data_IF_573511054781
#
_entry.id   IF_573511054781
#
_cell.length_a   1.000
_cell.length_b   1.000
_cell.length_c   1.000
_cell.angle_alpha   90.00
_cell.angle_beta   90.00
_cell.angle_gamma   90.00
#
_symmetry.space_group_name_H-M   'P 1'
#
loop_
_entity.id
_entity.type
_entity.pdbx_description
1 polymer ?
#
# COMPACT_ATOMS: atom_id res chain seq x y z
N UNK A 1 0.19 15.12 -22.37
CA UNK A 1 0.01 12.98 -22.39
C UNK A 1 0.80 13.02 -20.96
N UNK A 2 -0.22 12.35 -19.52
CA UNK A 2 0.85 12.23 -18.81
C UNK A 2 1.63 11.20 -18.52
N UNK A 3 3.09 11.92 -17.97
CA UNK A 3 4.19 11.25 -17.60
C UNK A 3 3.82 9.92 -17.19
N UNK A 4 3.95 8.36 -17.73
CA UNK A 4 3.55 7.41 -16.68
C UNK A 4 4.61 6.41 -16.81
N UNK A 5 5.23 5.83 -15.46
CA UNK A 5 6.35 5.12 -15.73
C UNK A 5 5.67 3.63 -16.29
N UNK A 6 6.57 3.31 -17.27
CA UNK A 6 5.97 1.58 -17.88
C UNK A 6 5.92 0.76 -16.51
N UNK A 7 4.97 -0.18 -16.57
CA UNK A 7 5.42 -1.18 -15.89
C UNK A 7 6.21 -2.38 -16.14
N UNK A 8 6.85 -3.03 -17.11
CA UNK A 8 7.89 -3.49 -16.86
C UNK A 8 9.41 -2.79 -16.32
N UNK A 9 9.30 -0.92 -16.31
CA UNK A 9 10.29 -0.26 -15.66
C UNK A 9 10.02 -0.32 -14.23
N UNK A 10 9.09 -0.35 -13.58
CA UNK A 10 8.70 -0.15 -11.90
C UNK A 10 8.92 -1.62 -11.74
N UNK A 11 8.72 -2.84 -12.65
CA UNK A 11 8.89 -4.01 -11.70
C UNK A 11 10.40 -4.16 -11.63
N UNK A 12 11.34 -3.61 -12.71
CA UNK A 12 12.71 -4.02 -13.05
C UNK A 12 13.42 -3.20 -11.52
N UNK A 13 12.62 -2.07 -11.38
CA UNK A 13 13.09 -0.93 -10.31
C UNK A 13 13.09 -1.92 -8.70
N UNK A 14 12.01 -2.30 -8.97
CA UNK A 14 11.71 -3.50 -7.67
C UNK A 14 12.44 -4.55 -7.39
N UNK A 15 12.41 -5.13 -8.56
CA UNK A 15 13.92 -6.07 -8.60
C UNK A 15 15.06 -6.06 -8.48
N UNK A 16 15.52 -4.63 -8.34
CA UNK A 16 16.65 -3.87 -7.94
C UNK A 16 17.52 -3.50 -6.82
N UNK A 17 15.77 -3.31 -5.83
CA UNK A 17 15.60 -2.93 -4.89
C UNK A 17 15.20 -1.37 -4.53
N UNK A 18 15.00 -0.63 -5.91
CA UNK A 18 14.56 0.54 -6.28
C UNK A 18 13.15 0.38 -6.03
N UNK A 19 12.72 1.89 -5.64
CA UNK A 19 11.22 2.69 -5.62
C UNK A 19 11.19 4.00 -6.23
N UNK A 20 10.11 4.28 -7.00
CA UNK A 20 10.22 5.79 -7.33
C UNK A 20 9.26 6.34 -5.88
N UNK A 21 9.82 7.66 -6.09
CA UNK A 21 8.92 8.80 -5.32
C UNK A 21 9.54 10.18 -5.39
N UNK A 22 8.37 10.75 -5.70
CA UNK A 22 8.04 11.94 -6.06
C UNK A 22 8.62 13.41 -4.81
N UNK A 23 9.29 14.46 -4.60
CA UNK A 23 9.66 15.18 -3.88
C UNK A 23 8.35 15.82 -2.93
N UNK A 24 7.37 16.01 -4.08
CA UNK A 24 6.24 16.84 -3.70
C UNK A 24 4.66 16.13 -4.44
N UNK A 25 3.82 16.78 -4.46
CA UNK A 25 2.43 16.39 -5.11
C UNK A 25 2.36 16.90 -6.47
N UNK A 26 2.87 18.58 -6.58
CA UNK A 26 3.26 18.67 -7.96
C UNK A 26 4.57 18.59 -8.52
N UNK A 27 5.67 17.91 -7.66
CA UNK A 27 6.88 17.52 -8.75
C UNK A 27 6.57 16.69 -10.06
N UNK A 28 7.20 17.32 -11.34
CA UNK A 28 7.15 16.32 -12.14
C UNK A 28 8.46 15.34 -12.57
N UNK A 29 9.05 15.34 -11.53
CA UNK A 29 10.38 14.72 -11.34
C UNK A 29 10.55 13.45 -10.47
N UNK A 30 10.28 12.27 -10.60
CA UNK A 30 10.62 10.86 -9.98
C UNK A 30 12.04 10.80 -9.64
N UNK A 31 12.42 10.84 -8.21
CA UNK A 31 13.43 10.06 -7.94
C UNK A 31 13.59 8.46 -7.73
N UNK A 32 14.79 8.00 -7.87
CA UNK A 32 14.21 6.46 -7.52
C UNK A 32 15.08 6.21 -6.09
N UNK A 33 14.52 5.54 -5.36
CA UNK A 33 15.81 5.42 -4.09
C UNK A 33 15.67 3.79 -3.83
N UNK A 34 17.20 3.78 -3.07
CA UNK A 34 17.63 2.44 -2.84
C UNK A 34 18.36 2.56 -1.73
N UNK A 35 17.61 2.53 -0.25
CA UNK A 35 18.08 1.93 0.96
C UNK A 35 18.78 0.68 0.79
N UNK A 36 20.14 1.32 1.83
CA UNK A 36 21.07 0.13 2.39
C UNK A 36 20.92 -1.25 2.81
N UNK A 37 19.85 -0.59 3.97
CA UNK A 37 19.14 -1.89 4.93
C UNK A 37 17.74 -1.37 4.57
N UNK A 38 16.61 -2.60 4.30
CA UNK A 38 15.42 -2.80 4.03
C UNK A 38 14.61 -3.54 5.34
N UNK A 39 13.43 -3.10 6.12
CA UNK A 39 13.15 -3.78 6.93
C UNK A 39 11.93 -4.49 6.33
N UNK A 40 12.19 -5.43 7.29
CA UNK A 40 11.13 -6.77 6.51
C UNK A 40 10.25 -7.00 7.91
N UNK A 41 8.90 -7.40 6.96
CA UNK A 41 7.97 -8.29 7.94
C UNK A 41 8.39 -9.63 7.79
N UNK A 42 9.03 -10.77 8.39
CA UNK A 42 8.58 -12.11 8.49
C UNK A 42 7.17 -12.68 8.27
N UNK A 43 6.38 -13.10 7.42
CA UNK A 43 4.94 -13.89 7.56
C UNK A 43 4.66 -14.43 8.76
N UNK A 44 5.61 -15.81 8.66
CA UNK A 44 5.23 -16.03 9.49
C UNK A 44 5.90 -16.12 11.10
N UNK A 45 6.36 -15.24 11.38
CA UNK A 45 6.89 -14.78 12.53
C UNK A 45 6.32 -13.00 13.07
N UNK A 46 5.06 -12.79 12.39
CA UNK A 46 4.51 -11.30 12.28
C UNK A 46 3.66 -11.44 13.82
N UNK A 47 4.23 -10.81 14.67
CA UNK A 47 3.69 -10.28 16.33
C UNK A 47 2.80 -9.03 16.50
N UNK A 48 1.82 -9.25 16.31
CA UNK A 48 0.67 -9.04 16.73
C UNK A 48 0.43 -8.67 18.13
N UNK A 49 0.42 -6.90 18.11
CA UNK A 49 0.03 -6.87 19.99
C UNK A 49 -1.33 -7.17 20.22
N UNK A 50 -1.75 -7.98 21.07
CA UNK A 50 -2.95 -8.60 22.28
C UNK A 50 -3.75 -7.65 22.21
N UNK A 51 -4.02 -6.17 22.38
CA UNK A 51 -4.54 -4.79 22.39
C UNK A 51 -5.64 -4.78 21.14
N UNK A 52 -4.14 -4.87 20.00
CA UNK A 52 -4.99 -4.48 18.75
C UNK A 52 -5.69 -5.96 18.09
N UNK A 53 -5.12 -7.74 18.59
CA UNK A 53 -6.08 -8.00 18.10
C UNK A 53 -7.31 -7.94 18.92
N UNK A 54 -7.32 -8.21 19.89
CA UNK A 54 -8.52 -7.89 20.44
C UNK A 54 -9.58 -6.97 20.29
N UNK A 55 -8.97 -5.71 19.84
CA UNK A 55 -10.28 -4.41 19.15
C UNK A 55 -9.95 -5.11 17.52
N UNK A 56 -9.25 -5.59 16.79
CA UNK A 56 -9.47 -6.36 15.15
C UNK A 56 -10.53 -7.21 15.49
N UNK A 57 -10.71 -8.29 16.42
CA UNK A 57 -12.10 -9.26 16.87
C UNK A 57 -13.17 -9.01 17.14
N UNK A 58 -13.62 -7.74 17.84
CA UNK A 58 -14.53 -7.08 18.31
C UNK A 58 -15.45 -6.31 17.53
N UNK A 59 -14.33 -5.78 16.18
CA UNK A 59 -14.68 -4.68 15.10
C UNK A 59 -15.98 -5.43 14.11
N UNK A 60 -16.50 -4.97 13.84
CA UNK A 60 -17.23 -5.54 12.55
C UNK A 60 -17.18 -4.87 11.15
N UNK A 61 -16.32 -4.81 11.13
CA UNK A 61 -15.61 -4.18 9.88
C UNK A 61 -15.50 -5.01 8.80
N UNK A 62 -15.95 -4.63 7.56
CA UNK A 62 -15.53 -5.83 6.46
C UNK A 62 -14.08 -5.34 5.69
N UNK A 63 -13.38 -6.35 5.00
CA UNK A 63 -12.18 -5.81 4.46
C UNK A 63 -12.81 -6.52 3.31
N UNK A 64 -11.96 -5.98 2.06
CA UNK A 64 -12.10 -6.48 0.56
C UNK A 64 -10.27 -6.35 -0.09
N UNK A 65 -10.15 -6.89 -0.95
CA UNK A 65 -8.78 -7.01 -1.82
C UNK A 65 -9.19 -6.84 -3.22
N UNK A 66 -8.91 -5.65 -3.74
CA UNK A 66 -9.10 -4.92 -5.08
C UNK A 66 -10.11 -4.47 -5.23
N UNK A 67 -11.46 -4.00 -4.35
CA UNK A 67 -12.34 -3.67 -4.49
C UNK A 67 -12.47 -2.25 -5.06
N UNK A 68 -11.60 -1.58 -4.68
CA UNK A 68 -11.37 0.01 -5.10
C UNK A 68 -9.93 0.68 -4.71
N UNK A 69 -9.17 0.20 -5.04
CA UNK A 69 -7.49 0.43 -5.46
C UNK A 69 -7.17 1.87 -5.81
N UNK A 70 -7.95 2.53 -6.94
CA UNK A 70 -7.76 3.86 -6.91
C UNK A 70 -8.20 4.82 -5.95
N UNK A 71 -9.58 4.40 -4.99
CA UNK A 71 -9.53 5.38 -3.72
C UNK A 71 -8.55 4.81 -2.84
N UNK A 72 -8.49 4.13 -2.63
CA UNK A 72 -7.28 3.52 -1.79
C UNK A 72 -5.68 4.68 -2.17
N UNK A 73 -4.98 4.26 -3.08
CA UNK A 73 -4.01 5.12 -3.79
C UNK A 73 -4.61 6.82 -3.51
N UNK A 74 -5.46 7.43 -3.90
CA UNK A 74 -5.78 8.81 -3.78
C UNK A 74 -5.78 9.23 -2.09
N UNK A 75 -6.79 8.36 -1.58
CA UNK A 75 -7.05 8.53 0.08
C UNK A 75 -5.24 8.77 0.66
N UNK A 76 -4.33 7.48 0.14
CA UNK A 76 -2.85 7.42 0.39
C UNK A 76 -2.09 8.76 0.42
N UNK A 77 -2.12 9.41 -1.00
CA UNK A 77 -2.27 10.62 -1.45
C UNK A 77 -2.29 12.00 -0.60
N UNK A 78 -3.88 12.02 -0.73
CA UNK A 78 -4.53 13.20 0.40
C UNK A 78 -4.30 13.04 2.00
N UNK A 79 -3.61 11.98 2.44
CA UNK A 79 -3.36 11.37 3.92
C UNK A 79 -2.43 12.28 4.43
N UNK A 80 -3.47 13.57 5.57
CA UNK A 80 -2.38 14.09 6.57
C UNK A 80 -1.07 13.77 6.79
N UNK A 81 0.05 14.18 6.34
CA UNK A 81 1.03 13.80 7.45
C UNK A 81 1.95 14.82 7.97
N UNK A 82 2.67 14.49 8.98
CA UNK A 82 3.29 15.57 10.17
C UNK A 82 4.25 17.09 9.34
N UNK A 83 4.94 16.27 8.22
CA UNK A 83 6.06 16.90 7.21
C UNK A 83 5.49 17.03 6.21
N UNK A 84 4.55 17.88 6.05
CA UNK A 84 3.56 19.03 5.19
C UNK A 84 3.79 18.35 3.25
N UNK A 85 3.36 16.92 3.16
CA UNK A 85 3.54 16.85 1.36
C UNK A 85 3.43 15.29 1.57
N UNK A 86 2.83 14.26 0.25
CA UNK A 86 2.77 13.62 -0.59
C UNK A 86 3.87 13.15 -0.94
N UNK A 87 4.68 12.42 -1.27
CA UNK A 87 5.69 11.87 -2.36
C UNK A 87 4.65 10.81 -3.54
N UNK A 88 3.80 10.69 -3.57
CA UNK A 88 2.60 10.68 -4.50
C UNK A 88 1.97 11.43 -5.13
N UNK A 89 2.65 11.92 -6.28
CA UNK A 89 1.88 12.65 -6.92
C UNK A 89 1.14 11.90 -8.29
N UNK A 90 0.72 12.70 -9.36
CA UNK A 90 -0.52 12.24 -10.12
C UNK A 90 0.77 11.11 -11.59
N UNK A 91 2.18 11.30 -11.64
CA UNK A 91 2.45 10.43 -12.24
C UNK A 91 2.76 8.96 -11.61
N UNK A 92 2.89 8.62 -10.21
CA UNK A 92 3.03 7.83 -9.52
C UNK A 92 1.56 6.70 -9.55
N UNK A 93 0.64 7.64 -9.08
CA UNK A 93 -0.60 7.67 -8.59
C UNK A 93 -0.99 6.28 -10.09
N UNK A 94 -1.19 7.30 -11.39
CA UNK A 94 -1.27 6.60 -12.77
C UNK A 94 -0.50 5.50 -13.02
N UNK A 95 1.03 5.23 -12.04
CA UNK A 95 2.11 4.40 -12.88
C UNK A 95 1.37 3.29 -11.98
N UNK A 96 0.59 3.44 -10.88
CA UNK A 96 0.36 2.32 -10.19
C UNK A 96 -1.01 2.12 -10.21
N UNK A 97 -2.43 2.70 -10.52
CA UNK A 97 -3.10 2.20 -11.42
C UNK A 97 -2.98 1.39 -12.77
N UNK A 98 -1.60 1.95 -13.27
CA UNK A 98 -1.60 0.62 -14.99
C UNK A 98 -1.01 -0.59 -13.99
N UNK A 99 -0.14 -0.48 -12.61
CA UNK A 99 0.48 -2.01 -12.57
C UNK A 99 -0.93 -2.77 -11.25
N UNK A 100 -2.19 -1.80 -11.02
CA UNK A 100 -2.80 -2.88 -10.81
C UNK A 100 -3.28 -3.45 -11.77
N UNK A 101 -3.97 -2.63 -12.79
CA UNK A 101 -4.83 -3.48 -13.89
C UNK A 101 -3.95 -4.23 -14.70
N UNK A 102 -2.82 -4.39 -14.50
CA UNK A 102 -2.18 -5.73 -14.86
C UNK A 102 -2.24 -6.73 -13.66
N UNK A 103 -2.69 -6.66 -12.57
CA UNK A 103 -2.09 -7.70 -11.43
C UNK A 103 -1.42 -7.35 -10.92
N UNK A 104 -0.19 -6.58 -10.89
CA UNK A 104 0.46 -6.12 -9.95
C UNK A 104 0.49 -5.47 -8.81
N UNK A 105 -0.19 -4.75 -9.19
CA UNK A 105 -0.49 -4.05 -7.62
C UNK A 105 -1.81 -4.09 -6.83
N UNK A 106 -1.97 -4.05 -5.73
CA UNK A 106 -3.03 -4.93 -4.81
C UNK A 106 -3.61 -3.87 -3.95
N UNK A 107 -4.69 -3.94 -3.35
CA UNK A 107 -5.12 -2.78 -1.90
C UNK A 107 -5.54 -4.09 -1.13
N UNK A 108 -5.57 -3.70 0.09
CA UNK A 108 -6.40 -4.40 1.18
C UNK A 108 -7.41 -3.04 2.16
N UNK A 109 -8.64 -3.20 1.59
CA UNK A 109 -9.48 -1.90 2.21
C UNK A 109 -10.35 -2.52 3.61
N UNK A 110 -10.59 -1.50 4.38
CA UNK A 110 -11.25 -1.59 5.68
C UNK A 110 -12.51 -0.90 5.57
N UNK A 111 -13.61 -1.34 5.48
CA UNK A 111 -14.97 -0.49 5.52
C UNK A 111 -15.33 -1.10 6.74
N UNK A 112 -16.48 0.50 7.39
CA UNK A 112 -17.33 0.36 8.23
C UNK A 112 -18.61 0.66 7.56
N UNK A 113 -19.60 -0.06 7.35
CA UNK A 113 -20.42 -0.87 6.62
C UNK A 113 -20.68 -0.33 5.08
N UNK A 114 -20.35 0.67 4.89
CA UNK A 114 -19.91 0.82 2.90
C UNK A 114 -18.98 2.05 3.24
N UNK A 115 -18.63 2.65 4.07
CA UNK A 115 -17.64 3.62 3.95
C UNK A 115 -16.13 3.14 4.13
N UNK A 116 -15.21 3.52 3.20
CA UNK A 116 -13.91 3.36 2.94
C UNK A 116 -13.27 4.31 4.03
N UNK A 117 -12.85 3.34 5.35
CA UNK A 117 -12.20 4.12 6.11
C UNK A 117 -10.98 3.89 6.76
N UNK A 118 -10.18 2.93 6.01
CA UNK A 118 -8.85 2.38 6.04
C UNK A 118 -8.36 1.93 4.73
N UNK A 119 -7.30 1.72 4.34
CA UNK A 119 -6.45 0.95 3.48
C UNK A 119 -4.95 0.99 3.07
N UNK A 120 -4.34 -0.05 2.83
CA UNK A 120 -3.30 0.11 2.21
C UNK A 120 -3.22 -0.62 0.81
N UNK A 121 -1.97 0.11 0.32
CA UNK A 121 -1.65 -0.78 -1.02
C UNK A 121 0.33 -1.09 -1.21
N UNK A 122 -0.09 -2.05 -2.17
CA UNK A 122 1.16 -2.52 -2.38
C UNK A 122 1.98 -3.05 -3.85
N UNK A 123 3.04 -3.95 -4.07
CA UNK A 123 3.09 -4.52 -5.12
C UNK A 123 3.91 -5.99 -4.67
N UNK A 124 3.00 -6.77 -6.11
CA UNK A 124 3.25 -8.21 -5.28
C UNK A 124 4.60 -8.61 -6.59
N UNK A 125 5.49 -9.28 -6.10
CA UNK A 125 6.50 -9.55 -6.97
C UNK A 125 6.73 -11.27 -6.56
N UNK A 126 6.70 -12.42 -7.18
CA UNK A 126 7.22 -13.84 -6.50
C UNK A 126 6.40 -13.93 -5.25
N UNK A 127 7.35 -14.07 -4.18
CA UNK A 127 7.06 -14.62 -2.68
C UNK A 127 7.21 -12.99 -2.23
N UNK A 128 7.23 -11.83 -2.46
CA UNK A 128 7.39 -10.69 -1.75
C UNK A 128 6.04 -9.72 -1.93
N UNK A 129 5.83 -9.30 -1.08
CA UNK A 129 5.06 -7.97 -1.39
C UNK A 129 5.46 -6.86 -0.84
N UNK A 130 5.38 -6.14 -1.11
CA UNK A 130 6.13 -4.38 -1.47
C UNK A 130 5.18 -3.35 -0.75
N UNK A 131 4.82 -3.01 0.21
CA UNK A 131 4.04 -2.17 1.47
C UNK A 131 4.41 -1.15 0.82
N UNK A 132 3.53 0.03 0.00
CA UNK A 132 3.83 1.42 -0.47
C UNK A 132 2.96 2.64 0.47
N UNK A 133 2.37 2.57 0.57
CA UNK A 133 1.55 3.25 1.41
C UNK A 133 -0.12 2.68 2.27
N UNK A 134 -0.45 3.70 2.80
CA UNK A 134 -1.43 3.06 3.78
C UNK A 134 -1.83 4.71 4.63
N UNK A 135 -3.10 4.55 4.69
CA UNK A 135 -4.35 5.58 5.18
C UNK A 135 -5.35 4.97 6.34
N UNK A 136 -5.56 5.77 7.37
CA UNK A 136 -6.72 5.60 8.19
C UNK A 136 -7.31 6.87 8.40
N UNK A 137 -8.87 6.48 8.43
CA UNK A 137 -9.84 7.59 8.90
C UNK A 137 -9.94 7.38 10.08
N UNK A 138 -10.26 6.31 10.62
CA UNK A 138 -10.49 5.78 12.12
C UNK A 138 -9.31 4.98 12.45
N UNK A 139 -8.98 5.35 13.96
CA UNK A 139 -7.82 4.48 14.59
C UNK A 139 -7.75 3.24 14.35
N UNK A 140 -6.45 2.77 13.94
CA UNK A 140 -5.91 1.35 13.81
C UNK A 140 -7.05 0.49 12.34
N UNK A 141 -7.83 1.47 11.58
CA UNK A 141 -8.04 0.96 10.23
C UNK A 141 -7.23 0.59 9.24
N UNK A 142 -6.14 0.80 8.97
CA UNK A 142 -4.71 0.69 8.74
C UNK A 142 -4.12 -0.26 9.09
N UNK A 143 -4.04 -0.54 10.48
CA UNK A 143 -3.24 -1.50 10.89
C UNK A 143 -3.93 -2.74 10.90
N UNK A 144 -5.47 -3.27 10.93
CA UNK A 144 -6.24 -4.25 10.51
C UNK A 144 -5.97 -4.42 8.75
N UNK A 145 -5.85 -3.24 8.18
CA UNK A 145 -5.80 -3.97 6.63
C UNK A 145 -4.43 -4.48 6.79
N UNK A 146 -3.57 -4.28 7.54
CA UNK A 146 -2.53 -5.05 7.72
C UNK A 146 -2.32 -6.63 7.90
N UNK A 147 -3.08 -6.36 9.24
CA UNK A 147 -3.39 -7.75 9.63
C UNK A 147 -4.28 -8.58 8.54
N UNK A 148 -5.01 -8.17 8.34
CA UNK A 148 -5.89 -8.74 7.34
C UNK A 148 -5.25 -9.10 5.83
N UNK A 149 -4.18 -8.29 5.34
CA UNK A 149 -3.18 -8.62 4.42
C UNK A 149 -2.34 -10.03 4.93
N UNK A 150 -1.28 -10.05 6.17
CA UNK A 150 -0.99 -10.81 6.48
C UNK A 150 -1.03 -12.13 6.65
N UNK A 151 -2.38 -12.20 7.11
CA UNK A 151 -2.76 -13.68 7.37
C UNK A 151 -3.50 -13.96 5.72
N UNK A 152 -3.93 -13.31 4.84
CA UNK A 152 -4.08 -13.85 3.24
C UNK A 152 -2.61 -14.29 2.91
N UNK A 153 -2.02 -13.45 2.54
CA UNK A 153 -0.42 -14.30 2.33
C UNK A 153 0.30 -14.98 2.82
N UNK A 154 -0.14 -15.12 4.29
CA UNK A 154 0.29 -16.53 5.15
C UNK A 154 -0.90 -17.36 4.55
N UNK A 155 -2.12 -17.57 3.97
CA UNK A 155 -3.03 -18.58 3.35
C UNK A 155 -2.41 -19.16 1.98
N UNK A 156 -1.65 -18.21 1.13
CA UNK A 156 -1.40 -18.57 -0.18
C UNK A 156 -0.10 -18.95 -0.40
N UNK A 157 1.03 -19.48 1.03
CA UNK A 157 1.98 -19.71 1.01
C UNK A 157 3.04 -18.63 0.53
N UNK A 158 3.25 -17.12 0.95
CA UNK A 158 3.85 -16.20 0.66
C UNK A 158 5.23 -16.67 1.60
#
# INVERSE_FOLDING_TARGET
MSKIIPVSNLLDFYKKGLFPMADNADSEIINLYQPKKRFIIPINNFHVPKKLFKLFKKNTFTFKINNNFESVISKCQLANRKDNGTWINSIILDSYLNLHYEKKAHSVECYDQNQLIGGLYGVHIGGCFFGESMFSELSNSSKFCLLYLVAILKKNSF
#
